data_IF_245012740319
#
_entry.id   IF_245012740319
#
_cell.length_a   1.000
_cell.length_b   1.000
_cell.length_c   1.000
_cell.angle_alpha   90.00
_cell.angle_beta   90.00
_cell.angle_gamma   90.00
#
_symmetry.space_group_name_H-M   'P 1'
#
loop_
_entity.id
_entity.type
_entity.pdbx_description
1 polymer ?
#
# COMPACT_ATOMS: atom_id res chain seq x y z
N UNK A 1 3.02 12.20 10.22
CA UNK A 1 3.29 12.56 9.15
C UNK A 1 2.93 11.59 7.99
N UNK A 2 2.71 11.98 7.10
CA UNK A 2 2.06 11.18 5.96
C UNK A 2 2.78 10.33 5.11
N UNK A 3 2.48 9.22 4.26
CA UNK A 3 2.90 8.25 3.40
C UNK A 3 4.03 8.83 2.32
N UNK A 4 3.67 10.09 1.66
CA UNK A 4 4.48 10.67 0.64
C UNK A 4 5.87 11.76 1.07
N UNK A 5 5.56 11.49 2.52
CA UNK A 5 7.16 12.41 3.79
C UNK A 5 7.88 11.38 3.86
N UNK A 6 7.38 9.64 3.28
CA UNK A 6 8.63 8.49 3.93
C UNK A 6 9.59 8.65 2.32
N UNK A 7 10.47 9.53 2.85
CA UNK A 7 11.69 9.93 2.38
C UNK A 7 12.79 8.47 2.45
N UNK A 8 11.81 7.30 2.54
CA UNK A 8 12.29 5.92 3.09
C UNK A 8 13.38 5.51 2.29
N UNK A 9 14.46 4.97 1.89
CA UNK A 9 14.70 3.87 1.32
C UNK A 9 14.65 2.28 0.81
N UNK A 10 14.16 2.14 0.26
CA UNK A 10 12.99 1.04 -0.41
C UNK A 10 13.66 -0.15 0.82
N UNK A 11 15.05 -0.68 0.97
CA UNK A 11 15.34 -1.51 1.65
C UNK A 11 15.49 -1.49 3.06
N UNK A 12 15.72 -0.23 3.59
CA UNK A 12 15.23 -0.11 5.02
C UNK A 12 13.83 -0.60 5.25
N UNK A 13 13.24 0.10 4.46
CA UNK A 13 11.38 0.02 4.68
C UNK A 13 11.43 -1.60 4.76
N UNK A 14 11.90 -2.27 3.90
CA UNK A 14 11.79 -4.05 3.84
C UNK A 14 12.57 -4.49 4.92
N UNK A 15 13.37 -3.91 5.18
CA UNK A 15 14.58 -4.84 6.47
C UNK A 15 13.28 -4.61 7.68
N UNK A 16 12.47 -3.42 7.89
CA UNK A 16 11.92 -2.78 9.16
C UNK A 16 10.46 -3.86 8.96
N UNK A 17 9.55 -3.83 7.89
CA UNK A 17 8.89 -4.82 7.63
C UNK A 17 8.79 -6.10 7.82
N UNK A 18 9.89 -6.87 7.51
CA UNK A 18 10.68 -8.03 7.83
C UNK A 18 10.71 -8.10 9.34
N UNK A 19 11.77 -7.47 9.68
CA UNK A 19 11.96 -7.20 11.18
C UNK A 19 11.22 -7.79 12.22
N UNK A 20 9.72 -6.84 11.72
CA UNK A 20 8.49 -6.77 12.35
C UNK A 20 7.48 -7.90 12.47
N UNK A 21 7.53 -8.69 11.05
CA UNK A 21 7.12 -10.15 10.48
C UNK A 21 7.58 -11.38 11.41
N UNK A 22 9.16 -11.05 11.79
CA UNK A 22 9.59 -12.22 12.59
C UNK A 22 8.99 -12.02 13.83
N UNK A 23 9.15 -10.90 14.43
CA UNK A 23 8.68 -10.41 16.21
C UNK A 23 7.00 -11.06 16.37
N UNK A 24 6.51 -10.95 15.11
CA UNK A 24 4.86 -11.22 15.48
C UNK A 24 5.00 -13.13 15.56
N UNK A 25 5.34 -13.27 13.98
CA UNK A 25 5.73 -14.77 14.13
C UNK A 25 6.39 -15.66 15.58
N UNK A 26 7.55 -14.99 15.85
CA UNK A 26 7.73 -15.65 17.29
C UNK A 26 7.04 -15.43 18.73
N UNK A 27 5.81 -14.55 18.36
CA UNK A 27 5.04 -13.84 19.16
C UNK A 27 5.70 -13.35 20.83
N UNK A 28 7.16 -12.91 20.09
CA UNK A 28 7.86 -12.20 20.56
C UNK A 28 7.79 -10.64 21.52
N UNK A 29 6.33 -10.15 21.04
CA UNK A 29 6.17 -9.17 21.10
C UNK A 29 5.46 -8.70 22.40
N UNK A 30 5.78 -7.77 23.66
CA UNK A 30 5.58 -7.98 24.68
C UNK A 30 4.28 -7.65 25.30
N UNK A 31 3.49 -7.04 24.16
CA UNK A 31 1.93 -6.46 24.00
C UNK A 31 1.12 -7.13 22.67
N UNK A 32 0.06 -7.46 22.96
CA UNK A 32 -0.46 -7.75 21.78
C UNK A 32 -0.64 -6.58 21.20
N UNK A 33 -0.17 -6.95 19.87
CA UNK A 33 -0.41 -5.57 18.81
C UNK A 33 -1.64 -5.51 18.09
N UNK A 34 -2.51 -4.33 18.42
CA UNK A 34 -3.79 -4.07 18.28
C UNK A 34 -4.04 -2.61 17.26
N UNK A 35 -4.01 -3.12 15.69
CA UNK A 35 -4.69 -2.02 14.79
C UNK A 35 -6.06 -1.60 15.32
N UNK A 36 -6.25 -0.36 15.32
CA UNK A 36 -7.63 0.58 15.71
C UNK A 36 -7.93 0.62 14.03
N UNK A 37 -9.07 0.23 13.52
CA UNK A 37 -9.82 0.32 12.75
C UNK A 37 -10.83 2.11 12.65
N UNK A 38 -10.31 2.78 11.74
CA UNK A 38 -10.86 4.03 11.62
C UNK A 38 -11.88 3.84 11.19
N UNK A 39 -13.21 4.86 12.00
CA UNK A 39 -14.61 4.31 12.25
C UNK A 39 -15.09 3.54 13.27
N UNK A 40 -14.15 2.37 14.18
CA UNK A 40 -14.38 1.79 15.32
C UNK A 40 -14.02 0.19 14.63
N UNK A 41 -13.50 -0.72 16.45
CA UNK A 41 -12.81 -1.74 15.97
C UNK A 41 -11.33 -1.63 15.97
N UNK A 42 -11.04 -3.16 16.56
CA UNK A 42 -10.13 -3.24 17.11
C UNK A 42 -9.72 -4.13 16.19
N UNK A 43 -8.39 -5.02 15.76
CA UNK A 43 -7.95 -6.08 15.09
C UNK A 43 -6.09 -6.29 15.56
N UNK A 44 -7.04 -7.35 16.31
CA UNK A 44 -5.20 -8.39 16.82
C UNK A 44 -4.47 -8.49 15.65
N UNK A 45 -3.23 -7.82 15.87
CA UNK A 45 -2.12 -7.97 14.72
C UNK A 45 -1.70 -9.76 14.53
N UNK A 46 -2.55 -10.89 14.54
CA UNK A 46 -1.29 -11.77 14.13
C UNK A 46 -1.00 -12.28 12.49
N UNK A 47 -0.52 -13.52 12.69
CA UNK A 47 0.60 -14.07 11.72
C UNK A 47 -0.59 -14.46 10.26
N UNK A 48 -2.08 -14.76 10.76
CA UNK A 48 -2.53 -14.92 10.33
C UNK A 48 -2.95 -13.67 9.29
N UNK A 49 -3.05 -12.32 9.62
CA UNK A 49 -3.62 -11.29 9.10
C UNK A 49 -2.86 -10.33 8.60
N UNK A 50 -1.58 -10.82 8.60
CA UNK A 50 -0.68 -9.71 7.59
C UNK A 50 -0.07 -11.16 6.51
N UNK A 51 0.49 -10.19 5.23
CA UNK A 51 0.89 -10.66 4.23
C UNK A 51 1.87 -9.38 3.53
N UNK A 52 3.00 -10.17 3.05
CA UNK A 52 3.81 -9.63 2.11
C UNK A 52 3.12 -9.56 0.27
N UNK A 53 3.36 -8.46 0.14
CA UNK A 53 2.47 -8.58 -1.45
C UNK A 53 3.76 -7.83 -2.46
N UNK A 54 4.07 -8.13 -3.53
CA UNK A 54 5.01 -7.27 -4.16
C UNK A 54 4.69 -5.82 -4.75
N UNK A 55 5.68 -4.87 -4.76
CA UNK A 55 4.89 -3.75 -5.34
C UNK A 55 4.90 -3.63 -6.27
N UNK A 56 5.95 -4.40 -6.93
CA UNK A 56 5.69 -4.18 -8.57
C UNK A 56 5.61 -6.10 -9.44
N UNK A 57 4.85 -5.70 -10.55
CA UNK A 57 4.98 -6.87 -10.54
C UNK A 57 5.97 -7.95 -11.39
N UNK A 58 6.89 -7.39 -11.79
CA UNK A 58 8.24 -7.67 -12.47
C UNK A 58 9.32 -7.43 -11.60
N UNK A 59 8.93 -6.95 -10.46
CA UNK A 59 10.48 -7.38 -8.83
C UNK A 59 9.72 -7.94 -7.67
N UNK A 60 9.96 -9.20 -7.58
CA UNK A 60 9.76 -9.83 -6.09
C UNK A 60 9.97 -9.75 -5.02
N UNK A 61 11.25 -8.64 -5.63
CA UNK A 61 12.41 -7.95 -4.27
C UNK A 61 11.50 -7.13 -2.93
N UNK A 62 11.05 -5.94 -3.84
CA UNK A 62 10.48 -4.54 -3.31
C UNK A 62 8.88 -5.48 -3.07
N UNK A 63 9.06 -5.39 -1.76
CA UNK A 63 7.29 -6.07 -0.78
C UNK A 63 6.85 -5.22 -0.20
N UNK A 64 5.66 -4.88 0.13
CA UNK A 64 4.70 -4.06 1.13
C UNK A 64 4.28 -5.14 1.83
N UNK A 65 4.46 -5.08 3.66
CA UNK A 65 3.51 -6.50 4.63
C UNK A 65 2.19 -5.08 4.41
N UNK A 66 0.74 -5.77 4.10
CA UNK A 66 -0.38 -5.79 4.59
C UNK A 66 -1.09 -6.37 5.60
N UNK A 67 -1.91 -5.63 6.08
CA UNK A 67 -3.29 -6.40 7.02
C UNK A 67 -4.43 -6.28 6.12
N UNK A 68 -4.64 -7.68 6.42
CA UNK A 68 -6.05 -8.10 6.41
C UNK A 68 -7.04 -7.93 7.04
N UNK A 69 -8.76 -7.61 7.03
CA UNK A 69 -9.43 -8.18 8.25
C UNK A 69 -9.27 -9.64 8.04
N UNK A 70 -9.69 -9.76 9.69
CA UNK A 70 -9.37 -11.05 10.14
C UNK A 70 -10.82 -12.15 9.98
N UNK A 71 -12.25 -11.43 9.56
CA UNK A 71 -13.46 -11.76 9.18
C UNK A 71 -13.29 -11.69 7.53
N UNK A 72 -12.87 -10.91 6.75
CA UNK A 72 -12.63 -10.87 5.23
C UNK A 72 -11.25 -10.52 4.15
N UNK A 73 -10.68 -11.99 4.55
CA UNK A 73 -9.20 -11.90 3.80
C UNK A 73 -9.34 -10.83 2.61
N UNK A 74 -10.02 -10.52 1.70
CA UNK A 74 -10.11 -9.41 0.92
C UNK A 74 -9.97 -8.63 1.19
N UNK A 75 -10.40 -8.34 2.36
CA UNK A 75 -10.31 -6.48 2.69
C UNK A 75 -9.11 -6.29 3.30
N UNK A 76 -8.47 -5.17 2.76
CA UNK A 76 -6.92 -4.63 3.11
C UNK A 76 -7.19 -3.59 4.44
N UNK A 77 -6.55 -3.45 5.32
CA UNK A 77 -7.05 -2.62 6.51
C UNK A 77 -5.79 -2.01 6.37
N UNK A 78 -5.14 -1.58 6.53
CA UNK A 78 -3.78 -1.05 6.59
C UNK A 78 -2.04 -1.72 5.78
N UNK A 79 -1.07 -0.64 5.49
CA UNK A 79 0.20 -0.94 5.29
C UNK A 79 0.70 -0.79 6.03
N UNK A 80 2.00 -1.75 6.88
CA UNK A 80 3.54 -0.95 7.15
C UNK A 80 4.40 -0.15 6.56
N UNK A 81 4.88 0.75 7.35
CA UNK A 81 5.50 1.65 7.18
C UNK A 81 6.01 2.35 8.41
N UNK A 82 7.28 2.31 7.50
CA UNK A 82 7.93 3.26 8.93
C UNK A 82 7.99 3.33 9.75
N UNK A 83 8.00 1.63 10.27
CA UNK A 83 7.43 1.00 11.70
C UNK A 83 6.04 1.37 12.45
N UNK A 84 5.13 1.58 11.50
CA UNK A 84 3.96 1.83 12.05
C UNK A 84 2.81 1.43 11.01
N UNK A 85 1.90 0.99 11.13
CA UNK A 85 0.50 0.52 10.27
C UNK A 85 -0.06 1.91 10.22
N UNK A 86 -0.15 2.12 8.81
CA UNK A 86 -0.69 3.15 8.45
C UNK A 86 -2.42 2.50 7.97
N UNK A 87 -3.66 3.00 7.76
CA UNK A 87 -4.85 2.54 7.01
C UNK A 87 -4.72 2.96 6.28
N UNK A 88 -5.73 2.40 5.10
CA UNK A 88 -5.02 2.57 3.77
C UNK A 88 -5.59 3.75 3.06
N UNK A 89 -6.86 4.75 4.03
CA UNK A 89 -6.76 6.18 3.75
C UNK A 89 -5.88 7.45 4.23
N UNK A 90 -5.19 6.73 4.61
CA UNK A 90 -4.03 7.76 5.22
C UNK A 90 -2.75 7.64 4.45
N UNK A 91 -2.10 6.21 3.86
CA UNK A 91 -1.51 6.40 2.71
C UNK A 91 -1.76 6.83 1.48
N UNK A 92 -3.31 7.27 1.23
CA UNK A 92 -3.23 8.21 -0.15
C UNK A 92 -3.26 9.68 0.59
N UNK A 93 -3.08 10.10 1.77
CA UNK A 93 -2.80 11.31 1.73
C UNK A 93 -1.25 12.11 1.67
N UNK A 94 -1.28 13.28 1.29
CA UNK A 94 -0.07 13.63 1.39
C UNK A 94 -0.18 15.03 2.73
N UNK A 95 1.59 15.38 2.63
CA UNK A 95 2.03 16.20 4.02
C UNK A 95 1.39 17.69 3.49
N UNK A 96 1.34 17.82 1.77
CA UNK A 96 1.08 19.06 1.24
C UNK A 96 -0.28 19.06 1.21
N UNK A 97 -1.25 19.74 1.45
CA UNK A 97 -2.84 20.15 1.89
C UNK A 97 -3.09 20.81 0.35
N UNK A 98 -2.22 21.36 0.00
CA UNK A 98 -2.40 22.32 -1.22
C UNK A 98 -2.11 21.35 -2.37
N UNK A 99 -1.36 20.32 -2.37
CA UNK A 99 -1.46 19.31 -3.30
C UNK A 99 -2.76 19.25 -4.11
N UNK A 100 -2.46 19.78 -5.64
CA UNK A 100 -3.94 19.44 -6.64
C UNK A 100 -3.57 18.92 -7.88
N UNK A 101 -4.08 18.50 -8.49
CA UNK A 101 -3.81 18.37 -10.20
C UNK A 101 -3.28 16.92 -10.52
N UNK A 102 -2.96 16.70 -11.81
CA UNK A 102 -2.64 15.71 -11.96
C UNK A 102 -0.61 15.29 -12.40
N UNK A 103 -0.43 15.09 -11.08
CA UNK A 103 1.21 14.56 -11.01
C UNK A 103 1.49 13.41 -11.57
N UNK A 104 3.16 13.48 -11.79
CA UNK A 104 3.78 12.44 -12.26
C UNK A 104 4.23 11.69 -10.95
N UNK A 105 4.35 10.39 -11.10
CA UNK A 105 4.81 9.48 -10.30
C UNK A 105 6.93 8.94 -10.14
N UNK A 106 7.09 9.68 -8.90
CA UNK A 106 8.44 10.03 -9.15
C UNK A 106 9.25 9.91 -8.05
N UNK A 107 8.13 9.30 -6.59
CA UNK A 107 9.23 8.61 -5.53
C UNK A 107 8.77 7.99 -5.19
N UNK A 108 9.10 7.03 -3.89
CA UNK A 108 9.06 5.81 -3.75
C UNK A 108 7.90 6.01 -2.76
N UNK A 109 7.72 6.53 -2.07
CA UNK A 109 6.52 6.93 -1.45
C UNK A 109 4.89 7.15 -2.87
N UNK A 110 4.96 7.96 -3.65
CA UNK A 110 4.07 7.82 -4.34
C UNK A 110 4.32 6.48 -5.43
N UNK A 111 4.86 5.87 -5.60
CA UNK A 111 4.67 4.40 -5.74
C UNK A 111 3.60 3.36 -5.21
N UNK A 112 4.34 4.04 -3.19
CA UNK A 112 3.36 3.23 -2.72
C UNK A 112 2.12 3.69 -3.08
N UNK A 113 1.41 4.77 -3.45
CA UNK A 113 0.06 5.89 -2.98
C UNK A 113 -0.34 4.96 -4.40
N UNK A 114 0.51 4.67 -5.41
CA UNK A 114 -0.22 4.61 -6.76
C UNK A 114 -0.69 2.81 -6.84
N UNK A 115 0.55 2.09 -6.12
CA UNK A 115 0.13 0.66 -5.17
C UNK A 115 -1.32 0.57 -4.68
N UNK A 116 -1.13 1.53 -3.57
CA UNK A 116 -2.75 1.51 -3.07
C UNK A 116 -3.77 1.76 -3.59
N UNK A 117 -3.82 2.98 -4.74
CA UNK A 117 -4.77 3.06 -5.67
C UNK A 117 -5.22 2.07 -6.30
N UNK A 118 -4.58 1.29 -6.73
CA UNK A 118 -4.57 0.74 -8.22
C UNK A 118 -4.83 -1.01 -7.60
N UNK A 119 -4.23 -1.70 -6.29
CA UNK A 119 -4.50 -2.55 -6.54
C UNK A 119 -5.55 -2.83 -5.18
N UNK A 120 -5.46 -1.81 -3.94
CA UNK A 120 -6.34 -1.89 -2.63
C UNK A 120 -7.92 -1.19 -2.94
N UNK A 121 -7.68 -0.21 -3.46
CA UNK A 121 -8.81 0.91 -3.45
C UNK A 121 -9.63 0.48 -4.66
N UNK A 122 -8.99 0.62 -5.86
CA UNK A 122 -9.49 0.27 -7.36
C UNK A 122 -9.30 -1.58 -7.72
N UNK A 123 -8.90 -2.17 -7.71
CA UNK A 123 -8.25 -3.23 -7.29
C UNK A 123 -9.08 -4.22 -6.71
N UNK A 124 -9.71 -4.09 -5.31
CA UNK A 124 -10.44 -5.06 -4.97
C UNK A 124 -11.98 -4.39 -5.05
N UNK A 125 -12.24 -3.31 -5.72
CA UNK A 125 -13.67 -2.75 -5.69
C UNK A 125 -14.30 -4.11 -7.24
N UNK A 126 -13.19 -4.14 -8.03
CA UNK A 126 -13.75 -5.18 -9.31
C UNK A 126 -13.66 -7.15 -8.98
N UNK A 127 -13.11 -7.29 -7.33
CA UNK A 127 -13.61 -8.68 -7.67
C UNK A 127 -14.34 -9.09 -6.91
N UNK A 128 -15.66 -9.25 -7.11
CA UNK A 128 -16.54 -9.72 -6.87
C UNK A 128 -17.59 -11.10 -7.73
N UNK A 129 -17.18 -10.69 -8.77
CA UNK A 129 -17.53 -11.51 -9.99
C UNK A 129 -16.35 -12.15 -10.94
N UNK A 130 -16.41 -14.00 -10.44
CA UNK A 130 -16.13 -14.74 -11.43
C UNK A 130 -15.21 -14.55 -12.64
N UNK A 131 -14.67 -13.85 -12.66
CA UNK A 131 -13.66 -13.15 -13.46
C UNK A 131 -12.37 -12.84 -13.03
N UNK A 132 -11.24 -13.45 -12.51
CA UNK A 132 -9.93 -13.00 -11.66
C UNK A 132 -9.02 -11.98 -12.47
N UNK A 133 -9.65 -10.79 -12.54
CA UNK A 133 -8.59 -9.56 -13.49
C UNK A 133 -8.39 -8.56 -12.19
N UNK A 134 -7.91 -9.33 -11.03
CA UNK A 134 -6.95 -8.50 -9.90
C UNK A 134 -5.99 -7.51 -10.92
N UNK A 135 -6.38 -6.40 -10.44
CA UNK A 135 -5.36 -4.93 -11.43
C UNK A 135 -4.09 -5.30 -11.00
N UNK A 136 -3.23 -5.69 -11.90
CA UNK A 136 -1.82 -6.22 -11.48
C UNK A 136 -1.21 -5.31 -11.14
N UNK A 137 -0.03 -5.07 -9.97
CA UNK A 137 0.98 -3.79 -9.49
C UNK A 137 1.77 -2.97 -10.90
N UNK A 138 1.73 -2.08 -11.12
CA UNK A 138 2.57 -1.63 -12.16
C UNK A 138 4.01 -1.94 -12.21
N UNK A 139 4.74 -2.08 -13.42
CA UNK A 139 6.25 -2.70 -13.33
C UNK A 139 7.36 -1.31 -12.69
N UNK A 140 8.10 -1.83 -12.49
CA UNK A 140 9.43 -0.54 -11.90
C UNK A 140 9.28 0.56 -12.80
N UNK A 141 9.10 0.10 -13.96
CA UNK A 141 9.45 1.23 -15.17
C UNK A 141 7.97 1.55 -15.60
N UNK A 142 7.17 1.41 -15.59
CA UNK A 142 5.93 2.00 -15.90
C UNK A 142 5.92 3.01 -15.05
N UNK A 143 5.39 4.25 -16.39
CA UNK A 143 4.96 5.80 -16.08
C UNK A 143 3.69 5.64 -15.46
N UNK A 144 3.23 6.21 -14.41
CA UNK A 144 2.25 7.01 -14.36
C UNK A 144 1.87 8.40 -13.44
N UNK A 145 0.71 8.61 -13.48
CA UNK A 145 0.17 9.93 -13.18
C UNK A 145 -0.49 9.91 -11.96
N UNK A 146 -0.73 10.70 -10.82
CA UNK A 146 -1.81 10.31 -9.71
C UNK A 146 -2.61 11.84 -9.59
N UNK A 147 -3.73 11.70 -9.76
CA UNK A 147 -4.78 13.05 -9.39
C UNK A 147 -4.51 13.33 -7.95
N UNK A 148 -4.27 14.20 -7.76
CA UNK A 148 -4.48 14.84 -6.14
C UNK A 148 -5.42 15.88 -6.24
N UNK A 149 -6.15 15.75 -5.27
CA UNK A 149 -7.41 16.75 -4.89
C UNK A 149 -6.99 16.72 -4.02
N UNK A 150 -7.45 18.73 -3.16
CA UNK A 150 -7.09 18.91 -1.74
C UNK A 150 -6.21 17.76 -0.76
N UNK A 151 -4.80 17.49 -1.53
CA UNK A 151 -3.98 16.88 -0.81
C UNK A 151 -4.12 15.11 -0.78
N UNK A 152 -5.64 15.12 -1.48
CA UNK A 152 -5.84 13.34 -1.43
C UNK A 152 -5.59 12.98 -2.64
N UNK A 153 -4.72 12.02 -2.66
CA UNK A 153 -4.94 11.04 -4.21
C UNK A 153 -6.30 10.68 -4.22
N UNK A 154 -6.74 10.92 -5.75
CA UNK A 154 -8.07 10.58 -5.89
C UNK A 154 -8.58 9.40 -7.14
N UNK A 155 -7.09 9.34 -7.64
CA UNK A 155 -7.22 8.87 -9.30
C UNK A 155 -5.82 8.51 -10.11
N UNK A 156 -6.30 7.38 -10.93
CA UNK A 156 -4.52 7.16 -11.18
C UNK A 156 -4.71 7.28 -12.97
N UNK A 157 -3.75 7.41 -13.65
CA UNK A 157 -3.36 7.29 -15.20
C UNK A 157 -2.10 7.07 -15.43
N UNK A 158 -2.46 5.47 -15.96
CA UNK A 158 -1.19 4.51 -16.55
C UNK A 158 -0.74 5.03 -17.62
N UNK A 159 0.37 5.51 -17.63
CA UNK A 159 0.75 5.80 -19.64
C UNK A 159 1.44 4.10 -20.07
N UNK A 160 0.73 4.26 -21.11
CA UNK A 160 1.31 3.22 -22.13
C UNK A 160 2.27 3.82 -22.68
N UNK A 161 3.27 3.09 -23.07
CA UNK A 161 4.14 3.32 -24.20
C UNK A 161 3.79 3.20 -25.45
N UNK A 162 3.49 3.73 -26.79
CA UNK A 162 3.42 3.63 -27.87
C UNK A 162 4.32 1.88 -27.85
N UNK A 163 4.02 0.87 -28.56
CA UNK A 163 4.32 -0.29 -29.58
C UNK A 163 5.36 -0.09 -30.28
N UNK A 164 6.70 -0.28 -30.02
CA UNK A 164 7.22 0.05 -31.55
C UNK A 164 6.81 -0.91 -32.86
N UNK A 165 6.55 -0.85 -33.71
CA UNK A 165 6.25 -1.13 -34.60
C UNK A 165 7.61 -2.25 -35.28
#
# INVERSE_FOLDING_TARGET
>A
YLVDTIAGDPEALQADAETYYEKLLKKSLSTPDVFSIPGGGEVKLEDSCVCFVPLYRNNPTCKLLLLTDPKDKETVLAVYLSQHWWPVEDVVKTADPSRDGLVLVQTFGERIVLFVLNCIIFGMLEGSSANDAFFLPHSATERAKILWRNGEAAAFYSIKMKGKV
#
